data_IF_605993008288
#
_entry.id   IF_605993008288
#
_cell.length_a   1.000
_cell.length_b   1.000
_cell.length_c   1.000
_cell.angle_alpha   90.00
_cell.angle_beta   90.00
_cell.angle_gamma   90.00
#
_symmetry.space_group_name_H-M   'P 1'
#
loop_
_entity.id
_entity.type
_entity.pdbx_description
1 polymer ?
#
# COMPACT_ATOMS: atom_id res chain seq x y z
N UNK A 1 30.93 -31.67 25.63
CA UNK A 1 31.62 -30.52 25.16
C UNK A 1 30.81 -29.11 25.23
N UNK A 2 31.57 -28.44 25.75
CA UNK A 2 30.38 -27.13 26.32
C UNK A 2 29.69 -26.09 24.59
N UNK A 3 28.56 -25.94 24.40
CA UNK A 3 28.28 -25.65 23.66
C UNK A 3 28.46 -24.15 23.39
N UNK A 4 29.10 -23.38 22.32
CA UNK A 4 29.48 -22.19 22.41
C UNK A 4 28.87 -20.98 22.48
N UNK A 5 28.21 -20.52 23.34
CA UNK A 5 26.67 -19.63 23.24
C UNK A 5 27.38 -18.27 22.27
N UNK A 6 28.60 -18.24 22.42
CA UNK A 6 28.93 -16.64 22.44
C UNK A 6 28.88 -16.37 20.69
N UNK A 7 29.35 -17.97 19.97
CA UNK A 7 29.66 -18.22 18.21
C UNK A 7 28.77 -18.26 17.92
N UNK A 8 26.86 -18.74 18.69
CA UNK A 8 26.12 -19.03 18.02
C UNK A 8 25.21 -16.98 17.86
N UNK A 9 25.20 -16.77 19.52
CA UNK A 9 24.95 -14.75 19.14
C UNK A 9 25.65 -14.50 18.47
N UNK A 10 26.93 -14.80 18.02
CA UNK A 10 27.78 -13.93 16.66
C UNK A 10 27.35 -14.25 15.63
N UNK A 11 26.43 -15.22 14.87
CA UNK A 11 25.81 -15.87 13.74
C UNK A 11 24.48 -15.18 13.75
N UNK A 12 24.11 -15.33 14.86
CA UNK A 12 22.52 -14.37 14.85
C UNK A 12 22.96 -12.52 14.62
N UNK A 13 23.54 -12.49 15.31
CA UNK A 13 24.10 -10.82 15.01
C UNK A 13 24.08 -10.41 13.61
N UNK A 14 24.96 -11.17 13.03
CA UNK A 14 25.77 -10.89 11.23
C UNK A 14 24.56 -11.23 10.57
N UNK A 15 23.59 -12.47 11.05
CA UNK A 15 22.26 -12.69 10.32
C UNK A 15 21.11 -11.87 10.50
N UNK A 16 21.06 -11.19 11.67
CA UNK A 16 19.92 -10.01 11.67
C UNK A 16 20.67 -8.64 10.75
N UNK A 17 21.82 -8.27 11.01
CA UNK A 17 22.84 -7.02 10.48
C UNK A 17 22.80 -7.33 8.37
N UNK A 18 22.69 -7.99 7.97
CA UNK A 18 22.35 -8.83 6.43
C UNK A 18 21.28 -8.87 6.13
N UNK A 19 20.14 -8.85 7.00
CA UNK A 19 18.51 -8.90 6.80
C UNK A 19 18.46 -7.50 7.02
N UNK A 20 18.65 -6.77 7.95
CA UNK A 20 18.80 -5.50 8.47
C UNK A 20 19.02 -4.15 7.04
N UNK A 21 20.32 -4.89 6.44
CA UNK A 21 20.54 -4.05 4.97
C UNK A 21 19.87 -4.39 3.66
N UNK A 22 19.41 -5.77 4.03
CA UNK A 22 18.54 -5.66 2.60
C UNK A 22 17.09 -5.22 2.62
N UNK A 23 16.53 -4.89 3.91
CA UNK A 23 15.63 -3.92 4.34
C UNK A 23 15.80 -2.62 4.32
N UNK A 24 16.74 -2.05 4.18
CA UNK A 24 17.06 -0.56 4.21
C UNK A 24 17.37 -0.15 2.90
N UNK A 25 17.56 -1.39 1.84
CA UNK A 25 17.73 -0.46 0.71
C UNK A 25 16.47 -0.91 -0.27
N UNK A 26 15.52 -1.52 0.13
CA UNK A 26 14.22 -1.65 0.24
C UNK A 26 13.20 -0.74 0.59
N UNK A 27 13.70 -0.04 2.03
CA UNK A 27 13.28 0.93 2.47
C UNK A 27 13.39 2.52 1.58
N UNK A 28 15.05 2.63 1.26
CA UNK A 28 14.97 3.30 0.21
C UNK A 28 14.19 4.18 -0.93
N UNK A 29 13.89 2.79 -1.72
CA UNK A 29 13.47 2.70 -3.20
C UNK A 29 12.18 2.61 -2.44
N UNK A 30 11.53 2.73 -1.70
CA UNK A 30 10.15 2.79 -1.38
C UNK A 30 9.78 4.39 -0.99
N UNK A 31 10.71 4.73 -0.26
CA UNK A 31 10.61 6.43 0.07
C UNK A 31 10.60 7.25 -1.62
N UNK A 32 11.60 7.14 -2.93
CA UNK A 32 11.51 7.07 -4.05
C UNK A 32 10.07 7.59 -4.59
N UNK A 33 9.21 5.72 -4.38
CA UNK A 33 8.37 5.65 -4.72
C UNK A 33 7.17 6.67 -4.84
N UNK A 34 7.19 6.92 -3.10
CA UNK A 34 6.09 7.58 -2.68
C UNK A 34 6.43 9.04 -3.21
N UNK A 35 7.57 9.74 -2.79
CA UNK A 35 7.81 10.95 -3.80
C UNK A 35 7.72 11.20 -5.15
N UNK A 36 7.75 10.48 -5.67
CA UNK A 36 7.14 9.78 -7.41
C UNK A 36 5.89 10.22 -7.26
N UNK A 37 5.19 9.45 -6.27
CA UNK A 37 3.48 9.49 -6.78
C UNK A 37 2.80 10.75 -6.14
N UNK A 38 3.47 11.61 -5.28
CA UNK A 38 2.82 12.93 -4.82
C UNK A 38 3.56 14.03 -5.84
N UNK A 39 4.54 13.72 -6.39
CA UNK A 39 5.16 14.99 -7.99
C UNK A 39 4.11 14.28 -8.96
N UNK A 40 3.50 13.12 -9.00
CA UNK A 40 3.13 13.02 -10.15
C UNK A 40 1.38 13.73 -10.44
N UNK A 41 0.91 13.92 -8.97
CA UNK A 41 -0.30 14.61 -8.80
C UNK A 41 0.14 15.93 -9.20
N UNK A 42 1.28 16.68 -9.13
CA UNK A 42 1.46 17.66 -9.54
C UNK A 42 1.75 18.44 -10.95
N UNK A 43 1.79 17.25 -11.74
CA UNK A 43 2.05 16.81 -13.25
C UNK A 43 0.36 16.60 -14.03
N UNK A 44 -0.27 16.04 -13.16
CA UNK A 44 -1.33 15.09 -13.67
C UNK A 44 -2.31 16.77 -13.89
N UNK A 45 -2.22 18.22 -14.04
CA UNK A 45 -2.69 19.10 -14.42
C UNK A 45 -2.98 19.81 -15.60
N UNK A 46 -1.44 19.57 -16.09
CA UNK A 46 -0.88 19.89 -17.49
C UNK A 46 -1.11 18.91 -18.96
N UNK A 47 -2.00 17.83 -18.88
CA UNK A 47 -2.17 17.41 -19.54
C UNK A 47 -3.96 17.48 -20.43
N UNK A 48 -4.17 16.49 -21.58
CA UNK A 48 -5.27 16.68 -22.27
C UNK A 48 -6.67 15.86 -21.24
N UNK A 49 -7.47 16.70 -21.09
CA UNK A 49 -8.82 15.82 -20.84
C UNK A 49 -9.28 14.65 -20.77
N UNK A 50 -9.63 14.83 -22.36
CA UNK A 50 -9.63 13.30 -22.97
C UNK A 50 -8.81 12.21 -22.85
N UNK A 51 -7.81 12.20 -22.89
CA UNK A 51 -6.46 11.23 -22.93
C UNK A 51 -7.23 10.21 -21.34
N UNK A 52 -7.60 9.21 -22.37
CA UNK A 52 -7.74 7.67 -21.29
C UNK A 52 -6.61 7.19 -21.15
N UNK A 53 -5.56 7.07 -21.75
CA UNK A 53 -4.45 6.02 -21.92
C UNK A 53 -3.77 6.16 -20.63
N UNK A 54 -3.47 5.26 -20.19
CA UNK A 54 -2.04 5.20 -18.38
C UNK A 54 -0.85 5.38 -19.12
N UNK A 55 -0.34 6.24 -18.40
CA UNK A 55 1.37 6.73 -18.63
C UNK A 55 2.16 5.23 -17.32
N UNK A 56 3.17 5.14 -17.87
CA UNK A 56 4.14 4.34 -17.44
C UNK A 56 3.91 4.77 -15.83
N UNK A 57 4.29 5.58 -15.24
CA UNK A 57 3.70 5.91 -13.59
C UNK A 57 2.68 5.69 -13.32
N UNK A 58 0.85 5.51 -13.60
CA UNK A 58 0.30 5.01 -13.39
C UNK A 58 0.23 3.53 -13.57
N UNK A 59 0.40 2.97 -14.46
CA UNK A 59 0.46 1.22 -14.65
C UNK A 59 1.64 0.68 -13.46
N UNK A 60 2.83 0.94 -13.10
CA UNK A 60 3.41 0.61 -12.02
C UNK A 60 3.58 1.29 -10.75
N UNK A 61 2.87 2.49 -10.73
CA UNK A 61 3.23 3.03 -9.49
C UNK A 61 1.84 3.37 -8.89
N UNK A 62 0.61 3.58 -9.64
CA UNK A 62 -0.37 4.72 -8.92
C UNK A 62 -1.65 3.45 -8.87
N UNK A 63 -1.82 2.68 -9.93
CA UNK A 63 -3.09 1.50 -10.34
C UNK A 63 -2.29 0.54 -8.81
N UNK A 64 -1.42 0.13 -8.75
CA UNK A 64 -0.53 -1.40 -8.21
C UNK A 64 -1.17 -0.85 -6.61
N UNK A 65 -0.89 0.30 -6.08
CA UNK A 65 -0.84 0.97 -5.21
C UNK A 65 -2.70 1.53 -4.65
N UNK A 66 -3.17 1.69 -5.89
CA UNK A 66 -4.97 2.19 -5.38
C UNK A 66 -5.50 0.32 -5.70
N UNK A 67 -4.85 -0.66 -6.29
CA UNK A 67 -5.35 -1.77 -5.76
C UNK A 67 -4.92 -1.97 -4.91
N UNK A 68 -3.85 -2.14 -4.14
CA UNK A 68 -3.81 -2.59 -2.51
C UNK A 68 -4.45 -1.78 -2.02
N UNK A 69 -4.94 -0.69 -2.26
CA UNK A 69 -5.95 0.02 -1.18
C UNK A 69 -7.32 -0.79 -0.90
N UNK A 70 -7.78 -0.69 -2.48
CA UNK A 70 -8.84 -1.30 -2.18
C UNK A 70 -8.91 -3.12 -1.92
N UNK A 71 -8.13 -3.76 -2.01
CA UNK A 71 -8.01 -4.77 -1.54
C UNK A 71 -8.08 -4.37 -0.11
N UNK A 72 -6.66 -3.57 0.95
CA UNK A 72 -7.09 -3.72 2.03
C UNK A 72 -8.20 -3.44 2.82
N UNK A 73 -9.07 -2.17 2.41
CA UNK A 73 -10.23 -1.78 2.88
C UNK A 73 -11.73 -1.84 2.17
N UNK A 74 -11.24 -2.56 0.88
CA UNK A 74 -12.68 -3.00 0.38
C UNK A 74 -12.94 -4.12 0.68
N UNK A 75 -12.19 -4.95 -0.19
CA UNK A 75 -11.91 -6.84 -0.39
C UNK A 75 -11.89 -7.52 1.00
N UNK A 76 -10.72 -7.57 1.71
CA UNK A 76 -10.51 -7.56 2.47
C UNK A 76 -10.78 -6.99 3.97
N UNK A 77 -11.67 -6.25 4.04
CA UNK A 77 -11.63 -5.48 5.04
C UNK A 77 -12.28 -5.92 6.35
N UNK A 78 -12.57 -7.11 6.28
CA UNK A 78 -12.76 -7.81 7.83
C UNK A 78 -11.56 -8.68 8.31
N UNK A 79 -10.60 -8.95 7.64
CA UNK A 79 -9.43 -9.61 7.42
C UNK A 79 -8.69 -8.02 8.15
N UNK A 80 -9.12 -7.12 7.47
CA UNK A 80 -7.68 -5.52 8.41
C UNK A 80 -8.39 -5.59 9.01
N UNK A 81 -9.55 -5.02 9.24
CA UNK A 81 -10.26 -4.98 10.85
C UNK A 81 -9.77 -5.68 12.05
N UNK A 82 -9.90 -6.97 12.12
CA UNK A 82 -9.51 -7.83 12.65
C UNK A 82 -8.00 -7.81 13.07
N UNK A 83 -7.12 -8.21 12.36
CA UNK A 83 -5.90 -7.62 11.86
C UNK A 83 -6.15 -6.00 13.20
N UNK A 84 -6.34 -4.96 12.40
CA UNK A 84 -5.96 -3.51 13.33
C UNK A 84 -6.56 -3.62 15.26
N UNK A 85 -7.89 -4.39 15.25
CA UNK A 85 -8.06 -5.14 16.68
C UNK A 85 -7.07 -5.28 17.45
N UNK A 86 -6.69 -6.64 17.06
CA UNK A 86 -5.53 -7.08 17.37
C UNK A 86 -4.43 -5.99 17.76
N UNK A 87 -4.02 -5.28 16.71
CA UNK A 87 -2.91 -4.29 16.96
C UNK A 87 -3.21 -3.22 17.89
N UNK A 88 -4.32 -2.95 18.16
CA UNK A 88 -4.40 -2.04 19.04
C UNK A 88 -4.62 -2.55 20.34
N UNK A 89 -5.06 -3.66 20.82
CA UNK A 89 -5.16 -4.38 21.98
C UNK A 89 -3.59 -4.55 22.58
N UNK A 90 -2.47 -5.12 21.67
CA UNK A 90 -1.45 -5.97 22.02
C UNK A 90 -0.13 -4.44 21.71
N UNK A 91 -0.69 -3.67 21.08
CA UNK A 91 0.51 -2.77 20.46
C UNK A 91 2.11 -3.33 20.07
N UNK A 92 2.86 -3.22 21.35
CA UNK A 92 3.94 -3.77 21.09
C UNK A 92 4.17 -5.18 20.62
N UNK A 93 3.02 -6.15 21.71
CA UNK A 93 3.48 -7.11 21.77
C UNK A 93 2.38 -8.04 20.19
N UNK A 94 2.16 -7.01 19.17
CA UNK A 94 1.57 -7.52 17.91
C UNK A 94 2.14 -8.83 17.53
N UNK A 95 3.74 -8.82 17.22
CA UNK A 95 4.31 -9.80 16.57
C UNK A 95 3.92 -10.91 17.47
N UNK A 96 3.52 -11.36 18.53
CA UNK A 96 3.62 -12.58 18.72
C UNK A 96 1.74 -12.72 19.11
N UNK A 97 1.31 -11.97 19.68
CA UNK A 97 -0.38 -12.21 19.58
C UNK A 97 -1.11 -12.01 18.54
N UNK A 98 -0.79 -11.39 17.61
CA UNK A 98 -1.54 -11.07 15.78
C UNK A 98 -1.37 -11.85 14.85
N UNK A 99 -0.56 -13.46 15.28
CA UNK A 99 0.37 -14.04 14.32
C UNK A 99 -1.09 -14.49 12.98
N UNK A 100 -2.11 -14.83 14.23
CA UNK A 100 -3.23 -15.65 13.06
C UNK A 100 -4.07 -14.71 12.42
N UNK A 101 -4.51 -13.47 12.95
CA UNK A 101 -5.03 -12.27 11.85
C UNK A 101 -4.47 -11.63 10.93
N UNK A 102 -3.41 -11.56 10.92
CA UNK A 102 -2.24 -11.70 10.24
C UNK A 102 -2.12 -12.61 8.97
N UNK A 103 -2.07 -13.63 9.60
CA UNK A 103 -2.26 -15.20 8.53
C UNK A 103 -3.34 -14.71 7.50
N UNK A 104 -4.43 -14.89 8.28
CA UNK A 104 -5.84 -13.99 7.62
C UNK A 104 -6.25 -12.98 7.06
N UNK A 105 -5.32 -12.27 6.79
CA UNK A 105 -5.26 -10.75 6.46
C UNK A 105 -4.42 -11.44 4.87
N UNK A 106 -3.54 -11.77 5.22
CA UNK A 106 -2.33 -12.40 4.36
C UNK A 106 -3.01 -13.36 3.13
N UNK A 107 -3.64 -14.08 3.92
CA UNK A 107 -4.96 -15.13 2.87
C UNK A 107 -5.34 -14.38 1.56
N UNK A 108 -6.52 -13.46 2.37
CA UNK A 108 -7.35 -12.75 1.50
C UNK A 108 -6.75 -11.74 0.33
N UNK A 109 -5.85 -11.43 1.12
CA UNK A 109 -4.90 -10.47 -0.35
C UNK A 109 -4.24 -11.89 -1.32
N UNK A 110 -3.80 -12.57 -1.27
CA UNK A 110 -3.24 -13.67 -1.74
C UNK A 110 -4.13 -14.07 -2.76
N UNK A 111 -5.10 -14.86 -2.10
CA UNK A 111 -6.67 -14.99 -3.11
C UNK A 111 -6.82 -14.45 -3.99
N UNK A 112 -6.97 -13.12 -3.72
CA UNK A 112 -7.47 -11.71 -4.42
C UNK A 112 -6.41 -10.93 -4.92
N UNK A 113 -4.63 -11.48 -5.28
CA UNK A 113 -3.82 -10.52 -5.81
C UNK A 113 -4.41 -10.33 -7.43
N UNK A 114 -4.69 -11.62 -8.19
CA UNK A 114 -4.90 -11.49 -9.68
C UNK A 114 -6.23 -11.27 -9.85
N UNK A 115 -7.50 -11.10 -9.00
CA UNK A 115 -8.65 -10.33 -9.05
C UNK A 115 -8.36 -9.52 -10.89
N UNK A 116 -8.95 -9.83 -11.74
CA UNK A 116 -9.00 -8.94 -12.85
C UNK A 116 -9.63 -7.70 -12.72
N UNK A 117 -11.39 -8.04 -12.39
CA UNK A 117 -12.04 -6.88 -12.32
C UNK A 117 -12.24 -6.26 -10.93
N UNK A 118 -11.43 -6.53 -10.10
CA UNK A 118 -11.03 -4.99 -9.40
C UNK A 118 -9.94 -4.68 -9.75
N UNK A 119 -8.77 -4.84 -10.61
CA UNK A 119 -7.58 -4.00 -11.31
C UNK A 119 -8.71 -3.21 -12.38
N UNK A 120 -9.53 -3.36 -12.95
CA UNK A 120 -10.69 -3.19 -14.17
C UNK A 120 -11.42 -2.41 -13.40
N UNK A 121 -11.96 -2.40 -12.08
CA UNK A 121 -12.78 -1.24 -11.53
C UNK A 121 -12.42 0.26 -10.91
N UNK A 122 -11.16 -0.78 -10.56
CA UNK A 122 -9.70 0.72 -10.03
C UNK A 122 -9.09 1.35 -11.37
N UNK A 123 -8.72 0.89 -12.29
CA UNK A 123 -8.26 1.54 -13.48
C UNK A 123 -9.35 2.33 -14.12
N UNK A 124 -11.07 2.11 -14.04
CA UNK A 124 -11.80 2.95 -14.32
C UNK A 124 -12.30 4.03 -13.54
N UNK A 125 -12.50 3.58 -12.70
CA UNK A 125 -12.41 4.86 -11.24
C UNK A 125 -11.27 5.59 -11.72
N UNK A 126 -10.27 5.65 -11.68
CA UNK A 126 -9.25 6.16 -11.43
C UNK A 126 -8.94 7.32 -13.10
N UNK A 127 -9.22 6.84 -13.44
CA UNK A 127 -9.34 7.67 -15.23
C UNK A 127 -10.46 8.71 -15.07
N UNK A 128 -11.61 8.38 -14.47
CA UNK A 128 -12.77 8.84 -14.51
C UNK A 128 -12.17 10.23 -13.06
N UNK A 129 -11.67 9.89 -12.36
CA UNK A 129 -11.13 11.11 -11.30
C UNK A 129 -10.19 11.28 -12.09
N UNK A 130 -9.49 11.39 -12.66
CA UNK A 130 -8.52 11.88 -13.33
C UNK A 130 -9.37 13.16 -14.60
N UNK A 131 -9.94 12.75 -15.70
CA UNK A 131 -10.45 13.37 -16.09
C UNK A 131 -11.51 14.51 -15.43
N UNK A 132 -12.90 14.07 -14.42
CA UNK A 132 -12.73 14.85 -14.17
C UNK A 132 -12.20 16.07 -13.57
N UNK A 133 -10.83 15.66 -12.52
CA UNK A 133 -9.85 16.79 -11.79
C UNK A 133 -9.09 17.46 -13.00
N UNK A 134 -8.79 16.81 -14.36
CA UNK A 134 -8.39 17.93 -15.38
C UNK A 134 -9.52 18.88 -15.94
N UNK A 135 -10.95 18.73 -15.93
CA UNK A 135 -11.58 19.37 -16.26
C UNK A 135 -12.41 20.81 -15.42
N UNK A 136 -12.16 19.93 -13.70
CA UNK A 136 -12.97 20.79 -13.02
C UNK A 136 -12.01 21.20 -12.25
N UNK A 137 -10.80 20.83 -12.37
CA UNK A 137 -9.82 21.19 -10.91
C UNK A 137 -10.15 20.93 -9.57
N UNK A 138 -11.29 20.54 -9.42
CA UNK A 138 -12.06 20.29 -7.78
C UNK A 138 -10.98 19.56 -7.00
N UNK A 139 -10.92 20.37 -5.89
CA UNK A 139 -9.85 19.84 -5.03
C UNK A 139 -9.75 18.51 -4.25
N UNK A 140 -12.05 18.09 -4.25
CA UNK A 140 -12.28 17.03 -3.73
C UNK A 140 -12.16 15.82 -4.47
N UNK A 141 -12.04 16.12 -5.61
CA UNK A 141 -11.63 14.63 -7.11
C UNK A 141 -9.60 14.32 -6.40
N UNK A 142 -9.36 15.56 -6.30
CA UNK A 142 -7.65 15.20 -5.94
C UNK A 142 -7.29 14.48 -4.63
N UNK A 143 -8.64 14.93 -3.58
CA UNK A 143 -8.37 13.86 -2.76
C UNK A 143 -8.76 12.47 -2.36
N UNK A 144 -10.13 12.30 -3.31
CA UNK A 144 -10.74 10.71 -3.81
C UNK A 144 -9.33 10.14 -4.29
N UNK A 145 -8.99 10.72 -5.71
CA UNK A 145 -7.57 10.27 -6.06
C UNK A 145 -6.21 9.97 -5.31
N UNK A 146 -5.77 10.97 -4.07
CA UNK A 146 -5.30 10.70 -3.22
C UNK A 146 -5.29 9.80 -2.18
N UNK A 147 -6.91 9.40 -1.85
CA UNK A 147 -7.14 8.16 -0.73
C UNK A 147 -6.93 6.85 -1.55
N UNK A 148 -7.02 6.93 -2.60
CA UNK A 148 -7.09 5.44 -3.22
C UNK A 148 -5.44 5.11 -3.14
N UNK A 149 -4.54 5.88 -3.43
CA UNK A 149 -2.92 5.68 -3.89
C UNK A 149 -2.24 5.11 -2.32
N UNK A 150 -2.75 5.87 -1.17
CA UNK A 150 -2.53 5.98 -0.26
C UNK A 150 -3.23 5.80 0.88
N UNK A 151 -2.72 4.42 1.26
CA UNK A 151 -3.42 3.99 2.69
C UNK A 151 -3.93 4.08 4.35
N UNK A 152 -2.85 5.23 4.84
CA UNK A 152 -2.81 6.41 5.58
C UNK A 152 -3.81 7.41 5.62
N UNK A 153 -4.21 7.53 4.39
CA UNK A 153 -5.47 8.10 4.05
C UNK A 153 -6.75 7.80 3.57
N UNK A 154 -6.91 6.69 3.77
CA UNK A 154 -8.07 6.12 2.97
C UNK A 154 -9.49 5.36 4.32
N UNK A 155 -8.50 5.64 5.63
CA UNK A 155 -9.29 5.71 6.34
C UNK A 155 -9.86 7.15 7.05
N UNK A 156 -9.54 8.31 6.60
CA UNK A 156 -9.93 9.58 7.19
C UNK A 156 -10.48 10.38 5.98
N UNK A 157 -11.35 9.34 4.65
CA UNK A 157 -11.96 10.09 3.83
C UNK A 157 -13.14 9.02 3.46
N UNK A 158 -13.30 8.29 4.19
CA UNK A 158 -14.47 7.22 4.34
C UNK A 158 -15.54 7.47 5.56
N UNK A 159 -15.06 8.31 5.94
CA UNK A 159 -15.72 8.53 7.56
C UNK A 159 -16.93 9.88 7.70
N UNK A 160 -17.13 10.58 6.46
CA UNK A 160 -17.86 11.38 6.44
C UNK A 160 -18.94 11.16 5.35
#
# INVERSE_FOLDING_TARGET
MPFNIKSKIHQMIETMAREGKKNHSTCISRRRHETLALTYFQTVFKSDPDDNNLNDIEVNLILPRAYQTRLDYVVCKAETEALENCRRQYGVFMSFMCVEDLFHKNTCLLRNRNNEDVKDDCSEEYIALRSHYRLTKDPKTLRRMKAMILPKTYATVNLD
#
